data_IF_357111590065
#
_entry.id   IF_357111590065
#
_cell.length_a   1.000
_cell.length_b   1.000
_cell.length_c   1.000
_cell.angle_alpha   90.00
_cell.angle_beta   90.00
_cell.angle_gamma   90.00
#
_symmetry.space_group_name_H-M   'P 1'
#
loop_
_entity.id
_entity.type
_entity.pdbx_description
1 polymer ?
#
# COMPACT_ATOMS: atom_id res chain seq x y z
N UNK A 1 10.18 -42.37 -45.23
CA UNK A 1 11.25 -41.24 -44.55
C UNK A 1 10.61 -40.92 -43.13
N UNK A 2 11.36 -40.86 -42.30
CA UNK A 2 11.17 -40.69 -40.76
C UNK A 2 12.04 -39.20 -40.57
N UNK A 3 11.43 -37.99 -40.24
CA UNK A 3 11.48 -37.15 -39.83
C UNK A 3 12.42 -37.29 -38.52
N UNK A 4 13.43 -36.97 -38.07
CA UNK A 4 13.91 -36.80 -36.71
C UNK A 4 13.62 -35.73 -35.72
N UNK A 5 12.68 -35.87 -35.29
CA UNK A 5 12.80 -34.77 -34.04
C UNK A 5 13.76 -34.68 -33.03
N UNK A 6 14.16 -33.36 -33.74
CA UNK A 6 15.17 -32.20 -33.03
C UNK A 6 15.06 -32.08 -32.03
N UNK A 7 15.88 -32.92 -31.02
CA UNK A 7 15.55 -32.27 -29.09
C UNK A 7 15.76 -30.69 -29.37
N UNK A 8 15.34 -30.00 -29.00
CA UNK A 8 15.37 -28.88 -28.72
C UNK A 8 16.67 -28.68 -27.46
N UNK A 9 17.63 -28.10 -27.74
CA UNK A 9 18.52 -28.20 -27.05
C UNK A 9 18.23 -26.94 -26.30
N UNK A 10 17.88 -27.44 -24.44
CA UNK A 10 17.92 -26.15 -23.64
C UNK A 10 19.02 -25.64 -23.31
N UNK A 11 19.34 -24.57 -23.50
CA UNK A 11 21.03 -24.08 -22.96
C UNK A 11 20.80 -24.01 -21.31
N UNK A 12 21.78 -24.70 -20.75
CA UNK A 12 22.12 -25.24 -19.77
C UNK A 12 21.56 -23.44 -18.83
N UNK A 13 20.48 -23.40 -18.67
CA UNK A 13 20.09 -22.07 -17.66
C UNK A 13 20.37 -22.47 -16.47
N UNK A 14 21.81 -21.88 -15.44
CA UNK A 14 21.87 -22.17 -14.17
C UNK A 14 20.51 -22.19 -13.44
N UNK A 15 20.49 -22.76 -12.28
CA UNK A 15 19.22 -23.10 -11.30
C UNK A 15 18.83 -21.58 -11.25
N UNK A 16 19.42 -20.55 -11.16
CA UNK A 16 19.21 -19.07 -10.45
C UNK A 16 18.12 -17.98 -11.80
N UNK A 17 19.38 -18.43 -13.02
CA UNK A 17 18.48 -17.77 -14.13
C UNK A 17 17.17 -18.44 -14.38
N UNK A 18 17.15 -19.49 -14.64
CA UNK A 18 15.19 -20.13 -14.49
C UNK A 18 14.49 -19.53 -13.21
N UNK A 19 15.00 -19.07 -12.24
CA UNK A 19 13.98 -18.90 -11.21
C UNK A 19 14.15 -17.36 -10.94
N UNK A 20 14.87 -16.63 -11.49
CA UNK A 20 14.92 -15.50 -12.03
C UNK A 20 13.37 -14.88 -13.12
N UNK A 21 13.13 -15.82 -14.03
CA UNK A 21 12.24 -15.43 -15.05
C UNK A 21 11.06 -16.17 -14.47
N UNK A 22 11.27 -17.43 -13.87
CA UNK A 22 9.27 -17.09 -13.38
C UNK A 22 9.29 -16.39 -11.62
N UNK A 23 10.09 -15.85 -11.47
CA UNK A 23 10.00 -14.79 -10.50
C UNK A 23 9.14 -13.41 -10.99
N UNK A 24 10.46 -12.81 -12.48
CA UNK A 24 9.71 -11.63 -13.12
C UNK A 24 8.32 -11.66 -13.65
N UNK A 25 8.12 -12.79 -14.45
CA UNK A 25 6.82 -13.30 -14.65
C UNK A 25 5.70 -13.48 -13.60
N UNK A 26 5.72 -13.87 -12.26
CA UNK A 26 4.46 -13.78 -11.60
C UNK A 26 3.73 -12.61 -11.35
N UNK A 27 3.84 -11.44 -11.68
CA UNK A 27 2.95 -10.49 -11.84
C UNK A 27 2.09 -10.40 -13.15
N UNK A 28 2.77 -11.10 -13.95
CA UNK A 28 1.85 -10.36 -15.53
C UNK A 28 0.82 -11.88 -15.29
N UNK A 29 0.70 -13.07 -14.30
CA UNK A 29 0.28 -14.39 -14.22
C UNK A 29 -0.79 -13.92 -13.96
N UNK A 30 -1.41 -13.13 -12.76
CA UNK A 30 -2.74 -12.69 -12.73
C UNK A 30 -3.35 -13.91 -11.31
N UNK A 31 -2.11 -15.12 -11.10
CA UNK A 31 -2.32 -16.10 -10.48
C UNK A 31 -2.16 -16.08 -9.08
N UNK A 32 -2.51 -16.78 -8.19
CA UNK A 32 -2.59 -16.74 -6.61
C UNK A 32 -0.63 -17.33 -6.62
N UNK A 33 0.04 -17.13 -5.29
CA UNK A 33 1.18 -17.41 -5.34
C UNK A 33 1.53 -19.21 -5.43
N UNK A 34 0.09 -19.77 -4.68
CA UNK A 34 0.27 -21.49 -4.89
C UNK A 34 -0.28 -21.32 -6.15
N UNK A 35 -1.23 -21.23 -6.74
CA UNK A 35 -1.38 -21.69 -8.05
C UNK A 35 -0.28 -21.49 -9.32
N UNK A 36 0.40 -20.52 -8.76
CA UNK A 36 1.51 -20.14 -9.75
C UNK A 36 2.90 -20.73 -9.73
N UNK A 37 2.68 -21.75 -8.29
CA UNK A 37 4.18 -22.34 -7.66
C UNK A 37 3.37 -23.65 -8.04
N UNK A 38 2.46 -23.97 -8.32
CA UNK A 38 1.83 -25.36 -8.56
C UNK A 38 1.85 -26.02 -10.22
N UNK A 39 1.79 -24.54 -11.14
CA UNK A 39 1.57 -24.46 -12.29
C UNK A 39 3.13 -24.78 -13.45
N UNK A 40 4.32 -23.75 -11.96
CA UNK A 40 5.81 -23.57 -12.38
C UNK A 40 6.52 -25.37 -11.81
N UNK A 41 5.77 -25.97 -10.87
CA UNK A 41 6.29 -27.13 -10.44
C UNK A 41 7.61 -26.96 -9.17
N UNK A 42 7.70 -25.52 -8.29
CA UNK A 42 8.22 -25.42 -7.58
C UNK A 42 7.31 -24.98 -6.19
N UNK A 43 8.42 -25.36 -4.89
CA UNK A 43 7.71 -25.31 -3.66
C UNK A 43 7.62 -23.77 -3.17
N UNK A 44 6.16 -23.32 -2.65
CA UNK A 44 6.38 -22.38 -2.37
C UNK A 44 7.06 -21.58 -1.51
N UNK A 45 7.65 -22.42 -0.65
CA UNK A 45 8.92 -21.47 0.30
C UNK A 45 10.12 -20.83 -0.87
N UNK A 46 10.63 -21.93 -1.62
CA UNK A 46 11.78 -21.91 -2.58
C UNK A 46 10.99 -20.64 -3.49
N UNK A 47 9.89 -20.03 -3.56
CA UNK A 47 9.53 -19.11 -3.90
C UNK A 47 9.62 -18.02 -3.31
N UNK A 48 9.14 -17.87 -2.30
CA UNK A 48 9.31 -16.96 -1.53
C UNK A 48 10.92 -16.41 -1.09
N UNK A 49 11.47 -17.58 -1.17
CA UNK A 49 13.18 -17.47 -1.03
C UNK A 49 13.51 -16.50 -2.52
N UNK A 50 13.16 -16.87 -3.28
CA UNK A 50 13.69 -15.92 -4.33
C UNK A 50 12.91 -14.76 -4.57
N UNK A 51 11.94 -14.12 -4.45
CA UNK A 51 10.93 -13.20 -4.17
C UNK A 51 11.71 -12.72 -3.68
N UNK A 52 12.22 -12.45 -2.28
CA UNK A 52 12.51 -11.99 -1.52
C UNK A 52 14.10 -11.52 -1.90
N UNK A 53 14.61 -12.19 -2.79
CA UNK A 53 16.44 -12.53 -2.71
C UNK A 53 16.14 -11.47 -4.27
N UNK A 54 15.17 -11.54 -5.52
CA UNK A 54 14.90 -10.34 -6.31
C UNK A 54 14.46 -8.78 -6.10
N UNK A 55 13.63 -8.93 -4.71
CA UNK A 55 12.84 -7.90 -4.46
C UNK A 55 14.33 -6.93 -3.42
N UNK A 56 15.09 -7.19 -3.01
CA UNK A 56 16.08 -6.52 -2.39
C UNK A 56 17.41 -6.28 -3.51
N UNK A 57 17.38 -6.81 -4.38
CA UNK A 57 18.73 -6.88 -5.66
C UNK A 57 18.51 -5.44 -7.07
N UNK A 58 17.04 -5.37 -7.01
CA UNK A 58 16.23 -4.27 -8.15
C UNK A 58 15.93 -2.95 -7.44
N UNK A 59 16.20 -3.02 -5.73
CA UNK A 59 16.15 -1.73 -5.16
C UNK A 59 17.04 -1.13 -5.17
N UNK A 60 17.39 0.19 -5.67
CA UNK A 60 19.05 0.69 -4.75
C UNK A 60 18.38 0.90 -3.50
N UNK A 61 19.73 1.02 -3.22
CA UNK A 61 19.51 1.17 -1.31
C UNK A 61 18.59 2.69 -1.41
N UNK A 62 17.66 2.72 -2.23
CA UNK A 62 16.84 4.14 -1.65
C UNK A 62 16.21 3.58 -0.26
N UNK A 63 16.69 4.01 1.11
CA UNK A 63 15.88 4.09 2.33
C UNK A 63 14.45 4.43 2.18
N UNK A 64 13.60 3.90 1.83
CA UNK A 64 12.17 4.44 1.41
C UNK A 64 11.64 4.76 2.71
N UNK A 65 11.48 6.06 2.78
CA UNK A 65 10.93 6.83 3.78
C UNK A 65 9.71 5.68 4.47
N UNK A 66 10.04 5.74 5.56
CA UNK A 66 8.55 4.55 6.22
C UNK A 66 7.69 5.63 6.43
N UNK A 67 7.80 7.12 6.24
CA UNK A 67 6.81 7.89 6.35
C UNK A 67 6.88 8.59 4.93
N UNK A 68 5.87 7.90 4.35
CA UNK A 68 5.51 9.15 3.23
C UNK A 68 5.04 10.42 3.94
N UNK A 69 5.21 12.11 2.86
CA UNK A 69 5.10 13.07 3.40
C UNK A 69 3.65 13.02 2.85
N UNK A 70 2.53 12.59 4.04
CA UNK A 70 1.61 13.49 3.13
C UNK A 70 1.25 14.85 3.21
N UNK A 71 1.24 15.45 1.83
CA UNK A 71 0.85 17.24 1.43
C UNK A 71 -1.00 17.64 1.84
N UNK A 72 -0.36 18.08 3.11
CA UNK A 72 -1.90 18.74 3.97
C UNK A 72 -2.11 19.91 3.10
N UNK A 73 -1.85 20.06 2.18
CA UNK A 73 -2.61 21.12 1.19
C UNK A 73 -3.97 20.98 0.57
N UNK A 74 -4.77 21.59 1.55
CA UNK A 74 -6.07 21.57 1.37
C UNK A 74 -7.06 20.80 1.91
N UNK A 75 -6.82 20.35 3.59
CA UNK A 75 -7.67 20.58 4.37
C UNK A 75 -7.91 21.96 4.47
N UNK A 76 -9.11 22.43 3.50
CA UNK A 76 -9.91 23.76 3.57
C UNK A 76 -10.91 23.04 4.79
N UNK A 77 -9.86 23.22 6.03
CA UNK A 77 -10.96 23.29 7.20
C UNK A 77 -11.60 24.87 6.89
N UNK A 78 -13.31 24.07 6.62
CA UNK A 78 -14.55 24.78 6.44
C UNK A 78 -14.91 25.19 7.69
N UNK A 79 -14.10 25.12 9.38
CA UNK A 79 -14.40 25.68 9.95
C UNK A 79 -13.07 26.86 10.26
N UNK A 80 -13.80 28.02 10.05
CA UNK A 80 -13.40 28.63 10.63
C UNK A 80 -13.49 28.61 12.08
N UNK A 81 -11.68 29.17 12.61
CA UNK A 81 -11.63 29.02 13.88
C UNK A 81 -13.26 30.02 14.58
N UNK A 82 -14.06 29.95 14.78
CA UNK A 82 -15.49 30.48 15.21
C UNK A 82 -14.82 31.31 16.35
N UNK A 83 -14.82 32.55 15.92
CA UNK A 83 -14.88 33.39 17.71
C UNK A 83 -15.51 33.01 18.29
N UNK A 84 -14.90 32.62 20.06
CA UNK A 84 -15.79 33.20 20.83
C UNK A 84 -17.13 33.97 20.69
N UNK A 85 -18.44 33.42 20.69
CA UNK A 85 -19.51 34.52 20.80
C UNK A 85 -19.81 35.18 22.44
N UNK A 86 -19.88 33.83 23.06
CA UNK A 86 -20.19 34.29 24.49
C UNK A 86 -19.47 33.34 25.65
N UNK A 87 -19.13 33.98 26.67
CA UNK A 87 -18.91 32.96 27.57
C UNK A 87 -19.87 33.24 29.16
N UNK A 88 -20.76 32.03 30.06
CA UNK A 88 -21.55 32.32 30.50
C UNK A 88 -21.27 31.27 31.61
N UNK A 89 -21.03 31.44 32.94
CA UNK A 89 -20.84 30.60 34.37
C UNK A 89 -20.02 29.31 33.66
N UNK A 90 -19.09 29.47 32.46
CA UNK A 90 -17.62 28.93 32.38
C UNK A 90 -18.17 28.35 31.69
N UNK A 91 -19.33 28.29 30.45
CA UNK A 91 -20.02 27.63 29.57
C UNK A 91 -19.27 28.49 27.91
N UNK A 92 -18.66 28.34 27.57
CA UNK A 92 -17.71 29.01 26.01
C UNK A 92 -18.99 28.65 24.68
N UNK A 93 -19.53 29.69 24.20
CA UNK A 93 -20.64 29.76 23.08
C UNK A 93 -19.74 29.83 22.20
N UNK A 94 -19.54 29.60 20.56
CA UNK A 94 -18.99 29.59 19.47
C UNK A 94 -19.46 30.21 18.42
N UNK A 95 -20.97 29.92 18.98
CA UNK A 95 -22.15 30.21 17.63
C UNK A 95 -22.68 31.65 18.21
N UNK A 96 -23.05 32.11 17.60
CA UNK A 96 -24.82 33.29 17.77
C UNK A 96 -25.44 32.62 17.97
N UNK A 97 -25.69 33.15 19.24
CA UNK A 97 -27.56 32.76 19.86
C UNK A 97 -28.91 33.88 20.36
N UNK A 98 -29.40 33.84 19.92
CA UNK A 98 -30.64 34.63 20.67
C UNK A 98 -30.15 34.91 22.70
N UNK A 99 -30.48 36.12 23.04
CA UNK A 99 -30.70 36.52 24.18
C UNK A 99 -31.40 35.27 25.27
N UNK A 100 -32.73 35.11 24.38
CA UNK A 100 -33.57 34.01 25.20
C UNK A 100 -32.70 32.70 25.73
N UNK A 101 -31.96 31.81 24.50
CA UNK A 101 -31.36 31.27 24.90
C UNK A 101 -30.43 31.26 25.89
N UNK A 102 -29.33 32.40 26.18
CA UNK A 102 -28.29 32.84 27.28
C UNK A 102 -29.44 32.58 28.45
N UNK A 103 -30.55 33.09 28.56
CA UNK A 103 -31.30 33.50 29.77
C UNK A 103 -31.97 32.33 30.51
N UNK A 104 -32.11 31.15 29.46
CA UNK A 104 -32.46 30.08 29.88
C UNK A 104 -31.24 29.15 30.66
N UNK A 105 -30.12 29.61 30.46
CA UNK A 105 -28.81 28.99 31.19
C UNK A 105 -28.74 29.29 32.29
N UNK A 106 -29.02 30.51 32.81
CA UNK A 106 -28.80 31.42 33.75
C UNK A 106 -30.08 31.15 34.66
N UNK A 107 -31.27 30.98 34.72
CA UNK A 107 -32.66 30.40 35.24
C UNK A 107 -32.71 28.82 35.51
N UNK A 108 -31.73 28.31 35.85
CA UNK A 108 -31.38 26.90 36.16
C UNK A 108 -32.01 26.60 37.46
#
# INVERSE_FOLDING_TARGET
MQKPIVKLNEPSTTKAERMKEIVSNYPCSGKTIKEYCTANKIKVKTFYYWLRKYRNTEAPVLNKPMILPVNIDSMSVSGECQPLFAELLGIKIYQPVPAEYLLTLINR
#
